data_IF_619608014906
#
_entry.id   IF_619608014906
#
_cell.length_a   1.000
_cell.length_b   1.000
_cell.length_c   1.000
_cell.angle_alpha   90.00
_cell.angle_beta   90.00
_cell.angle_gamma   90.00
#
_symmetry.space_group_name_H-M   'P 1'
#
loop_
_entity.id
_entity.type
_entity.pdbx_description
1 polymer ?
#
# COMPACT_ATOMS: atom_id res chain seq x y z
N UNK A 1 45.85 -49.56 -16.93
CA UNK A 1 45.01 -50.21 -16.06
C UNK A 1 44.78 -49.14 -14.85
N UNK A 2 43.28 -48.87 -15.48
CA UNK A 2 42.64 -48.00 -14.50
C UNK A 2 43.04 -47.92 -12.75
N UNK A 3 42.93 -47.03 -12.04
CA UNK A 3 40.98 -46.44 -11.77
C UNK A 3 41.87 -44.52 -11.31
N UNK A 4 40.99 -43.82 -12.11
CA UNK A 4 40.59 -42.27 -11.21
C UNK A 4 39.69 -43.06 -10.41
N UNK A 5 39.63 -42.07 -9.66
CA UNK A 5 38.53 -41.72 -8.76
C UNK A 5 38.45 -40.60 -7.70
N UNK A 6 37.58 -40.03 -7.37
CA UNK A 6 37.07 -38.12 -7.54
C UNK A 6 36.59 -37.97 -6.31
N UNK A 7 37.65 -36.46 -5.96
CA UNK A 7 36.93 -35.60 -4.78
C UNK A 7 37.03 -34.20 -5.42
N UNK A 8 36.52 -33.47 -5.71
CA UNK A 8 35.44 -32.39 -5.34
C UNK A 8 36.66 -31.25 -4.33
N UNK A 9 36.29 -30.39 -5.01
CA UNK A 9 36.00 -28.93 -4.52
C UNK A 9 36.20 -27.92 -5.50
N UNK A 10 36.09 -27.39 -6.57
CA UNK A 10 36.04 -25.91 -7.00
C UNK A 10 35.18 -25.45 -5.82
N UNK A 11 36.25 -24.36 -5.45
CA UNK A 11 35.52 -23.19 -4.24
C UNK A 11 35.56 -21.97 -4.74
N UNK A 12 34.23 -22.06 -5.40
CA UNK A 12 33.61 -20.30 -6.29
C UNK A 12 33.07 -19.42 -5.30
N UNK A 13 33.85 -18.96 -4.80
CA UNK A 13 33.87 -17.79 -3.93
C UNK A 13 32.23 -16.73 -4.50
N UNK A 14 30.87 -17.23 -4.54
CA UNK A 14 29.80 -16.56 -4.13
C UNK A 14 30.25 -15.14 -3.19
N UNK A 15 30.56 -13.66 -3.61
CA UNK A 15 30.48 -12.88 -3.44
C UNK A 15 28.80 -12.82 -3.10
N UNK A 16 27.73 -13.34 -1.78
CA UNK A 16 26.67 -12.35 -1.68
C UNK A 16 26.47 -11.16 -1.33
N UNK A 17 25.79 -10.13 -2.38
CA UNK A 17 25.80 -8.98 -2.67
C UNK A 17 24.48 -8.93 -1.45
N UNK A 18 24.88 -8.68 -0.57
CA UNK A 18 23.40 -8.00 0.36
C UNK A 18 22.65 -6.80 -0.44
N UNK A 19 21.47 -7.09 -0.94
CA UNK A 19 21.02 -6.16 -1.89
C UNK A 19 19.71 -5.66 -0.62
N UNK A 20 20.43 -4.58 0.17
CA UNK A 20 19.88 -3.34 0.82
C UNK A 20 19.11 -2.96 0.29
N UNK A 21 17.28 -3.12 0.19
CA UNK A 21 16.02 -2.70 -0.63
C UNK A 21 16.37 -1.08 -0.31
N UNK A 22 16.31 -0.66 -1.81
CA UNK A 22 16.51 0.34 -2.01
C UNK A 22 14.96 1.08 -1.73
N UNK A 23 14.63 1.74 -0.53
CA UNK A 23 13.16 2.50 -0.61
C UNK A 23 13.03 3.30 -1.60
N UNK A 24 12.45 2.78 -2.89
CA UNK A 24 12.25 3.43 -4.19
C UNK A 24 11.87 4.47 -3.41
N UNK A 25 12.22 5.84 -3.96
CA UNK A 25 11.93 7.02 -3.97
C UNK A 25 10.70 7.34 -4.44
N UNK A 26 9.38 7.77 -3.29
CA UNK A 26 8.28 7.78 -4.10
C UNK A 26 8.22 8.21 -5.16
N UNK A 27 7.27 7.86 -6.30
CA UNK A 27 6.54 8.71 -7.32
C UNK A 27 5.98 9.68 -7.65
N UNK A 28 5.80 10.17 -8.43
CA UNK A 28 4.69 11.49 -8.01
C UNK A 28 3.18 11.39 -8.90
N UNK A 29 2.16 10.67 -8.60
CA UNK A 29 1.14 10.43 -8.66
C UNK A 29 1.03 10.62 -10.61
N UNK A 30 -0.06 9.91 -11.35
CA UNK A 30 -0.76 9.91 -12.25
C UNK A 30 -1.64 11.01 -11.96
N UNK A 31 -2.08 12.65 -12.67
CA UNK A 31 -2.47 13.76 -11.65
C UNK A 31 -4.33 13.23 -12.37
N UNK A 32 -5.10 13.65 -11.42
CA UNK A 32 -6.75 13.04 -11.82
C UNK A 32 -6.53 11.51 -11.59
N UNK A 33 -5.95 11.11 -11.54
CA UNK A 33 -6.12 9.48 -11.46
C UNK A 33 -7.10 8.71 -10.23
N UNK A 34 -7.08 7.78 -10.46
CA UNK A 34 -8.50 6.76 -9.25
C UNK A 34 -7.43 5.40 -9.44
N UNK A 35 -7.27 5.31 -8.41
CA UNK A 35 -6.25 4.37 -7.71
C UNK A 35 -7.54 3.22 -7.09
N UNK A 36 -7.56 1.47 -7.50
CA UNK A 36 -8.31 1.57 -6.16
C UNK A 36 -7.67 0.16 -6.04
N UNK A 37 -7.80 -0.52 -4.83
CA UNK A 37 -7.34 -1.41 -3.94
C UNK A 37 -8.39 -2.16 -2.98
N UNK A 38 -8.14 -3.52 -2.88
CA UNK A 38 -8.92 -3.99 -1.92
C UNK A 38 -8.01 -5.11 -0.62
N UNK A 39 -8.51 -4.60 0.21
CA UNK A 39 -8.04 -5.51 1.73
C UNK A 39 -8.90 -6.30 2.14
N UNK A 40 -8.35 -7.56 2.83
CA UNK A 40 -9.33 -8.44 3.45
C UNK A 40 -8.65 -8.43 4.25
N UNK A 41 -9.87 -8.78 5.47
CA UNK A 41 -9.44 -9.12 6.54
C UNK A 41 -9.31 -10.42 6.69
N UNK A 42 -8.92 -10.77 7.79
CA UNK A 42 -7.96 -11.80 7.96
C UNK A 42 -8.91 -13.25 7.80
N UNK A 43 -9.01 -14.11 7.16
CA UNK A 43 -9.22 -15.65 6.63
C UNK A 43 -10.35 -16.19 7.32
N UNK A 44 -10.65 -15.47 8.57
CA UNK A 44 -12.00 -16.21 9.40
C UNK A 44 -13.33 -15.59 9.17
N UNK A 45 -13.00 -13.83 8.97
CA UNK A 45 -14.25 -13.22 8.89
C UNK A 45 -14.20 -12.36 7.06
N UNK A 46 -14.56 -12.67 6.44
CA UNK A 46 -14.36 -12.34 4.82
C UNK A 46 -14.80 -10.83 4.23
N UNK A 47 -15.21 -10.02 5.10
CA UNK A 47 -15.40 -8.63 4.89
C UNK A 47 -14.19 -8.01 4.13
N UNK A 48 -14.32 -8.00 3.14
CA UNK A 48 -13.65 -7.42 1.74
C UNK A 48 -13.39 -6.22 1.68
N UNK A 49 -12.90 -5.38 1.98
CA UNK A 49 -12.94 -4.08 1.69
C UNK A 49 -11.87 -3.32 0.35
N UNK A 50 -12.88 -2.66 0.04
CA UNK A 50 -12.78 -1.73 -1.36
C UNK A 50 -12.19 -0.43 -1.09
N UNK A 51 -10.71 -0.14 -1.52
CA UNK A 51 -10.28 1.70 -1.10
C UNK A 51 -10.12 2.23 -2.71
N UNK A 52 -10.53 3.22 -2.45
CA UNK A 52 -10.15 4.13 -3.70
C UNK A 52 -9.57 5.26 -3.32
N UNK A 53 -8.77 5.43 -4.31
CA UNK A 53 -7.76 6.82 -3.99
C UNK A 53 -7.97 8.03 -5.28
N UNK A 54 -8.60 8.85 -4.92
CA UNK A 54 -8.78 9.73 -6.24
C UNK A 54 -7.89 10.93 -5.75
N UNK A 55 -7.06 10.99 -6.94
CA UNK A 55 -5.77 12.35 -6.76
C UNK A 55 -6.81 13.63 -7.75
N UNK A 56 -6.03 14.49 -7.05
CA UNK A 56 -6.52 16.19 -7.24
C UNK A 56 -6.05 16.19 -9.12
N UNK A 57 -6.56 17.23 -10.14
CA UNK A 57 -6.18 18.05 -11.17
C UNK A 57 -4.43 18.17 -11.34
N UNK A 58 -4.11 18.69 -9.56
CA UNK A 58 -2.53 19.19 -9.41
C UNK A 58 -1.89 17.93 -9.13
N UNK A 59 -2.38 16.93 -8.63
CA UNK A 59 -1.55 15.87 -8.48
C UNK A 59 -1.05 16.05 -6.65
N UNK A 60 -1.10 16.68 -5.99
CA UNK A 60 -0.79 17.01 -4.68
C UNK A 60 -1.56 16.98 -4.30
N UNK A 61 -3.11 16.57 -3.92
CA UNK A 61 -3.55 16.11 -2.89
C UNK A 61 -4.96 15.08 -3.62
N UNK A 62 -5.32 14.05 -2.70
CA UNK A 62 -6.14 12.86 -2.50
C UNK A 62 -7.37 13.29 -1.65
N UNK A 63 -8.52 12.43 -1.97
CA UNK A 63 -9.58 12.05 -1.62
C UNK A 63 -9.35 10.48 -1.41
N UNK A 64 -9.41 9.54 0.28
CA UNK A 64 -9.84 8.05 0.08
C UNK A 64 -11.12 7.54 0.74
N UNK A 65 -11.31 7.14 -0.29
CA UNK A 65 -13.38 6.40 0.16
C UNK A 65 -12.82 5.17 0.04
N UNK A 66 -13.42 4.32 1.57
CA UNK A 66 -13.52 2.62 1.17
C UNK A 66 -14.99 2.27 1.14
N UNK A 67 -15.39 1.08 1.30
CA UNK A 67 -16.21 0.20 1.12
C UNK A 67 -15.98 -0.94 2.14
N UNK A 68 -17.24 -1.43 3.23
CA UNK A 68 -16.89 -2.52 4.07
C UNK A 68 -17.93 -3.61 3.66
N UNK A 69 -17.49 -4.77 2.53
CA UNK A 69 -18.80 -5.57 2.29
C UNK A 69 -19.13 -4.34 0.82
N UNK A 70 -20.44 -4.49 1.08
CA UNK A 70 -21.74 -3.46 0.26
C UNK A 70 -21.67 -2.23 0.51
N UNK A 71 -21.59 -1.97 2.09
CA UNK A 71 -21.63 -1.25 2.72
C UNK A 71 -20.48 0.01 2.31
N UNK A 72 -20.99 1.49 1.62
CA UNK A 72 -20.11 2.60 2.04
C UNK A 72 -20.52 3.45 3.25
N UNK A 73 -19.36 3.41 4.60
CA UNK A 73 -19.36 4.34 5.08
C UNK A 73 -19.48 6.11 4.43
N UNK A 74 -20.56 7.22 4.88
CA UNK A 74 -20.43 8.07 4.70
C UNK A 74 -19.00 9.20 4.61
N UNK A 75 -17.60 8.41 5.43
CA UNK A 75 -17.11 8.84 5.57
C UNK A 75 -15.93 8.82 4.47
N UNK A 76 -15.46 10.10 3.96
CA UNK A 76 -14.06 10.48 3.40
C UNK A 76 -13.28 11.53 3.65
N UNK A 77 -11.78 11.19 3.38
CA UNK A 77 -10.74 11.61 4.50
C UNK A 77 -9.92 12.31 2.81
N UNK A 78 -9.58 13.82 2.97
CA UNK A 78 -9.14 14.44 1.90
C UNK A 78 -7.46 14.26 2.58
N UNK A 79 -6.36 14.49 1.65
CA UNK A 79 -4.67 14.64 2.21
C UNK A 79 -3.95 15.18 1.22
N UNK A 80 -2.74 15.71 1.54
CA UNK A 80 -1.84 16.68 0.45
C UNK A 80 -1.10 14.69 0.57
N UNK A 81 -0.42 14.88 -1.01
CA UNK A 81 0.79 14.09 -1.33
C UNK A 81 1.82 14.74 -1.09
N UNK A 82 2.96 14.48 -0.51
CA UNK A 82 4.12 15.00 -0.38
C UNK A 82 5.18 15.04 -1.52
N UNK A 83 6.29 15.88 -1.65
CA UNK A 83 7.29 15.83 -3.33
C UNK A 83 7.18 14.29 -3.61
N UNK A 84 7.83 13.49 -2.36
CA UNK A 84 8.17 12.21 -2.11
C UNK A 84 7.14 10.99 -2.25
N UNK A 85 5.38 11.35 -2.95
CA UNK A 85 4.52 10.56 -3.19
C UNK A 85 3.57 9.85 -2.27
N UNK A 86 4.58 10.46 -0.08
CA UNK A 86 4.21 10.42 0.73
C UNK A 86 3.04 10.83 1.30
N UNK A 87 1.91 10.01 2.25
CA UNK A 87 0.61 10.60 2.30
C UNK A 87 0.26 9.89 3.83
N UNK A 88 -0.36 11.14 4.35
CA UNK A 88 -1.27 10.31 6.04
C UNK A 88 -1.92 11.25 6.06
N UNK A 89 -3.42 10.78 6.37
CA UNK A 89 -4.35 11.26 6.99
C UNK A 89 -5.29 10.40 8.17
N UNK A 90 -6.19 11.34 8.77
CA UNK A 90 -6.65 10.86 10.27
C UNK A 90 -8.05 11.28 10.20
N UNK A 91 -9.21 10.68 10.21
CA UNK A 91 -10.84 11.22 10.59
C UNK A 91 -10.35 10.87 12.10
N UNK A 92 -10.91 12.71 12.29
CA UNK A 92 -11.10 12.38 14.13
C UNK A 92 -12.38 12.54 14.29
N UNK A 93 -12.94 12.23 15.12
CA UNK A 93 -14.28 12.66 15.62
C UNK A 93 -14.35 13.27 17.38
N UNK A 94 -14.24 14.46 16.97
CA UNK A 94 -13.32 14.82 18.37
C UNK A 94 -12.09 14.47 18.45
N UNK A 95 -11.62 14.44 19.80
CA UNK A 95 -10.25 13.43 20.27
C UNK A 95 -10.13 12.16 19.68
N UNK A 96 -10.63 11.23 19.05
CA UNK A 96 -10.47 10.40 18.95
C UNK A 96 -10.57 10.09 17.32
N UNK A 97 -9.71 9.11 17.04
CA UNK A 97 -9.11 8.88 15.59
C UNK A 97 -10.50 7.75 15.10
N UNK A 98 -11.09 7.80 14.22
CA UNK A 98 -11.92 6.87 13.79
C UNK A 98 -11.04 5.77 13.03
N UNK A 99 -10.69 6.24 12.06
CA UNK A 99 -10.04 5.52 10.96
C UNK A 99 -8.68 6.52 10.70
N UNK A 100 -7.71 5.64 9.78
CA UNK A 100 -6.39 6.42 9.00
C UNK A 100 -5.58 5.78 8.34
N UNK A 101 -5.34 6.54 7.19
CA UNK A 101 -4.28 6.04 6.04
C UNK A 101 -2.88 6.72 5.79
N UNK A 102 -1.95 5.59 6.21
CA UNK A 102 -0.91 5.97 5.69
C UNK A 102 -0.31 5.40 4.08
N UNK A 103 0.46 5.77 3.48
CA UNK A 103 1.00 5.08 2.44
C UNK A 103 2.25 6.10 1.53
N UNK A 104 2.01 5.69 0.32
CA UNK A 104 2.94 5.88 -0.38
C UNK A 104 2.97 5.61 -2.07
N UNK A 105 2.84 6.61 -3.00
CA UNK A 105 2.68 6.33 -4.25
C UNK A 105 4.30 5.35 -4.74
N UNK A 106 4.15 4.54 -5.12
CA UNK A 106 5.60 3.98 -5.73
C UNK A 106 6.06 3.69 -6.91
N UNK A 107 4.40 3.93 -7.95
CA UNK A 107 5.23 4.41 -9.18
C UNK A 107 3.92 4.89 -9.50
N UNK A 108 3.35 5.97 -10.92
CA UNK A 108 2.49 7.02 -11.20
C UNK A 108 1.17 5.86 -11.20
N UNK A 109 1.42 4.83 -11.33
CA UNK A 109 0.35 4.33 -11.35
C UNK A 109 0.05 2.91 -10.17
N UNK A 110 0.64 3.05 -8.91
CA UNK A 110 0.44 2.32 -8.18
C UNK A 110 0.82 2.96 -6.87
N UNK A 111 -0.16 2.48 -5.45
CA UNK A 111 0.49 3.25 -4.45
C UNK A 111 -0.04 1.68 -3.70
N UNK A 112 1.55 1.73 -2.74
CA UNK A 112 1.24 1.12 -1.48
C UNK A 112 0.79 1.91 -0.02
N UNK A 113 -0.25 1.13 0.94
CA UNK A 113 -0.77 2.20 1.85
C UNK A 113 -1.26 1.12 3.65
N UNK A 114 -1.16 1.28 3.97
CA UNK A 114 -1.71 1.23 5.39
C UNK A 114 -3.22 1.48 6.01
N UNK A 115 -4.49 0.86 5.65
CA UNK A 115 -5.48 1.42 6.42
C UNK A 115 -5.65 1.30 7.48
N UNK A 116 -5.91 2.02 8.83
CA UNK A 116 -6.54 1.44 9.92
C UNK A 116 -7.81 2.07 9.87
N UNK A 117 -8.79 0.96 10.98
CA UNK A 117 -10.22 1.10 11.10
C UNK A 117 -10.13 0.65 12.93
N UNK A 118 -10.14 1.95 12.80
CA UNK A 118 -10.20 1.84 14.46
C UNK A 118 -11.18 1.70 15.26
N UNK A 119 -12.45 2.39 14.37
CA UNK A 119 -13.88 2.11 14.70
C UNK A 119 -14.77 2.24 13.27
N UNK A 120 -14.25 1.64 12.37
CA UNK A 120 -15.34 1.46 11.09
C UNK A 120 -14.96 0.17 11.18
N UNK A 121 -16.33 -0.26 10.05
CA UNK A 121 -15.93 -1.79 9.55
C UNK A 121 -16.30 -2.23 10.63
N UNK A 122 -15.57 -3.74 10.64
CA UNK A 122 -15.17 -4.46 11.39
C UNK A 122 -14.40 -4.39 12.84
N UNK A 123 -13.38 -2.98 12.57
CA UNK A 123 -12.05 -2.28 13.65
C UNK A 123 -10.93 -2.93 12.90
N UNK A 124 -10.74 -3.59 11.69
CA UNK A 124 -9.63 -4.59 10.95
C UNK A 124 -9.07 -4.05 9.82
N UNK A 125 -7.79 -3.20 10.32
CA UNK A 125 -7.14 -2.21 9.15
C UNK A 125 -6.05 -3.06 8.40
N UNK A 126 -5.31 -2.64 7.71
CA UNK A 126 -4.23 -3.50 7.07
C UNK A 126 -3.61 -2.89 6.10
N UNK A 127 -2.48 -3.87 5.49
CA UNK A 127 -1.79 -3.34 4.29
C UNK A 127 -2.39 -3.40 2.70
N UNK A 128 -2.53 -2.82 1.72
CA UNK A 128 -2.94 -3.15 0.33
C UNK A 128 -2.40 -2.16 -0.36
N UNK A 129 -2.34 -3.19 -2.10
CA UNK A 129 -1.56 -2.34 -3.15
C UNK A 129 -3.06 -1.56 -3.61
N UNK A 130 -3.06 -0.70 -3.82
CA UNK A 130 -4.09 0.08 -5.10
C UNK A 130 -3.45 0.89 -6.30
N UNK A 131 -3.91 -0.26 -7.40
CA UNK A 131 -3.61 0.27 -8.83
C UNK A 131 -4.41 1.27 -9.54
N UNK A 132 -3.43 2.16 -10.51
CA UNK A 132 -5.05 3.19 -10.85
C UNK A 132 -5.36 2.29 -12.44
N UNK A 133 -7.16 2.39 -12.27
CA UNK A 133 -7.87 2.21 -12.96
C UNK A 133 -8.49 3.15 -13.85
N UNK A 134 -8.17 4.41 -13.72
CA UNK A 134 -8.79 5.67 -14.68
C UNK A 134 -7.72 6.43 -14.49
#
# INVERSE_FOLDING_TARGET
>A
MNRISPLLAAAVVAVALLTVPALAAGAIPKKSGSYEGTLHASAELALSKRVVIKVSSTGTRARTTFWCGTQRPANWISFAIKKDGSFKAFSNTGSLTVWSIVGRFVTPGKVVAVLHLNATCDGKGGRFVAKLVV
#
